data_IF_175508479335
#
_entry.id   IF_175508479335
#
_cell.length_a   1.000
_cell.length_b   1.000
_cell.length_c   1.000
_cell.angle_alpha   90.00
_cell.angle_beta   90.00
_cell.angle_gamma   90.00
#
_symmetry.space_group_name_H-M   'P 1'
#
loop_
_entity.id
_entity.type
_entity.pdbx_description
1 polymer ?
#
# COMPACT_ATOMS: atom_id res chain seq x y z
N UNK A 1 5.51 28.23 -49.26
CA UNK A 1 4.77 26.51 -48.89
C UNK A 1 5.87 25.75 -47.94
N UNK A 2 5.86 25.17 -46.54
CA UNK A 2 6.19 24.55 -45.46
C UNK A 2 5.54 23.78 -44.76
N UNK A 3 5.93 22.74 -44.73
CA UNK A 3 4.58 21.31 -44.44
C UNK A 3 4.96 21.83 -42.85
N UNK A 4 3.84 21.75 -41.83
CA UNK A 4 3.88 21.18 -40.29
C UNK A 4 3.83 19.89 -40.77
N UNK A 5 4.69 19.52 -39.58
CA UNK A 5 4.78 18.00 -39.37
C UNK A 5 4.92 18.03 -37.97
N UNK A 6 3.97 17.13 -37.59
CA UNK A 6 3.26 17.13 -36.35
C UNK A 6 4.70 15.71 -35.76
N UNK A 7 5.42 16.09 -34.72
CA UNK A 7 6.09 15.51 -34.11
C UNK A 7 5.38 14.70 -33.22
N UNK A 8 5.14 12.76 -33.29
CA UNK A 8 4.30 12.24 -32.81
C UNK A 8 5.49 11.76 -31.40
N UNK A 9 5.80 12.11 -30.24
CA UNK A 9 6.40 12.13 -28.92
C UNK A 9 5.78 10.90 -28.38
N UNK A 10 7.20 9.58 -28.20
CA UNK A 10 6.80 8.74 -27.91
C UNK A 10 7.07 8.72 -26.30
N UNK A 11 5.93 7.76 -25.32
CA UNK A 11 5.98 7.78 -24.01
C UNK A 11 7.44 7.52 -23.48
N UNK A 12 8.47 7.13 -24.10
CA UNK A 12 10.10 7.04 -23.68
C UNK A 12 10.29 8.39 -23.40
N UNK A 13 9.92 9.43 -23.87
CA UNK A 13 10.58 11.07 -23.73
C UNK A 13 9.80 11.93 -22.81
N UNK A 14 8.52 11.71 -21.48
CA UNK A 14 8.62 11.78 -20.98
C UNK A 14 8.90 11.78 -19.19
N UNK A 15 9.83 10.11 -19.30
CA UNK A 15 11.11 9.80 -18.35
C UNK A 15 12.46 10.59 -18.16
N UNK A 16 12.42 11.64 -18.86
CA UNK A 16 14.21 12.10 -18.86
C UNK A 16 13.75 13.51 -18.70
N UNK A 17 12.37 14.04 -18.28
CA UNK A 17 12.57 15.58 -17.87
C UNK A 17 12.71 16.32 -16.12
N UNK A 18 13.59 15.58 -15.26
CA UNK A 18 13.48 15.74 -14.07
C UNK A 18 15.21 15.26 -13.87
N UNK A 19 15.43 16.67 -14.02
CA UNK A 19 17.31 17.26 -14.09
C UNK A 19 17.48 18.62 -13.79
N UNK A 20 17.25 19.34 -12.95
CA UNK A 20 17.38 20.42 -12.54
C UNK A 20 16.29 21.89 -12.61
N UNK A 21 15.98 21.38 -11.35
CA UNK A 21 15.01 22.96 -10.76
C UNK A 21 16.09 23.03 -9.48
N UNK A 22 17.19 24.04 -10.18
CA UNK A 22 17.55 25.00 -8.92
C UNK A 22 16.41 26.09 -8.38
N UNK A 23 15.94 25.84 -7.31
CA UNK A 23 14.84 26.97 -7.09
C UNK A 23 15.45 27.94 -6.47
N UNK A 24 15.97 28.99 -6.86
CA UNK A 24 16.61 30.25 -6.12
C UNK A 24 15.63 31.41 -5.53
N UNK A 25 15.90 30.96 -4.16
CA UNK A 25 15.14 31.94 -2.71
C UNK A 25 16.05 33.19 -2.77
N UNK A 26 15.65 34.31 -3.06
CA UNK A 26 15.77 35.76 -3.15
C UNK A 26 14.62 36.14 -2.06
N UNK A 27 15.41 36.66 -0.94
CA UNK A 27 14.74 37.63 -0.09
C UNK A 27 14.84 38.12 1.00
N UNK A 28 15.82 39.36 1.17
CA UNK A 28 15.87 39.92 1.84
C UNK A 28 17.11 39.90 3.60
N UNK A 29 17.84 40.22 3.83
CA UNK A 29 18.55 39.67 4.86
C UNK A 29 17.85 39.83 6.16
N UNK A 30 18.21 38.60 6.98
CA UNK A 30 18.83 39.40 8.26
C UNK A 30 19.06 37.96 9.10
N UNK A 31 20.58 37.80 9.50
CA UNK A 31 20.92 36.66 10.80
C UNK A 31 20.41 35.64 10.91
N UNK A 32 21.00 34.67 10.47
CA UNK A 32 20.38 33.15 10.88
C UNK A 32 21.13 32.78 12.41
N UNK A 33 20.80 32.70 13.47
CA UNK A 33 21.50 31.79 14.36
C UNK A 33 21.95 30.18 13.60
N UNK A 34 22.61 29.85 13.98
CA UNK A 34 23.55 28.88 14.34
C UNK A 34 22.32 27.64 15.11
N UNK A 35 21.47 26.65 14.58
CA UNK A 35 20.79 25.53 14.76
C UNK A 35 21.58 24.55 14.69
N UNK A 36 22.44 23.25 15.64
CA UNK A 36 22.94 22.57 15.33
C UNK A 36 22.70 21.42 15.00
N UNK A 37 23.14 20.23 14.21
CA UNK A 37 23.05 19.41 13.11
C UNK A 37 22.85 17.96 14.20
N UNK A 38 22.59 18.26 15.08
CA UNK A 38 22.02 16.92 16.16
C UNK A 38 20.55 16.37 16.56
N UNK A 39 19.75 17.14 15.44
CA UNK A 39 17.88 17.20 15.21
C UNK A 39 17.47 16.30 13.63
N UNK A 40 17.99 16.67 13.05
CA UNK A 40 17.73 16.88 11.54
C UNK A 40 17.26 15.67 10.88
N UNK A 41 17.94 14.82 11.83
CA UNK A 41 17.38 13.44 10.52
C UNK A 41 16.32 12.33 11.34
N UNK A 42 15.13 13.08 11.44
CA UNK A 42 13.75 12.31 11.83
C UNK A 42 12.74 13.52 10.32
N UNK A 43 13.07 13.02 9.27
CA UNK A 43 12.15 13.27 8.11
C UNK A 43 13.29 13.51 6.52
N UNK A 44 13.45 12.23 6.26
CA UNK A 44 14.15 11.59 5.28
C UNK A 44 13.17 10.48 4.52
N UNK A 45 12.05 10.98 4.58
CA UNK A 45 10.91 10.30 3.09
C UNK A 45 9.49 10.85 3.33
N UNK A 46 9.45 12.49 3.04
CA UNK A 46 8.59 12.89 2.45
C UNK A 46 8.97 13.92 1.43
N UNK A 47 9.83 13.93 0.56
CA UNK A 47 9.50 14.41 -1.15
C UNK A 47 8.19 14.38 -1.45
N UNK A 48 6.81 15.32 -1.01
CA UNK A 48 5.18 15.61 -1.59
C UNK A 48 3.99 15.25 -0.99
N UNK A 49 3.97 15.42 0.34
CA UNK A 49 2.20 15.43 0.31
C UNK A 49 1.72 16.60 1.51
N UNK A 50 2.15 18.44 0.81
CA UNK A 50 1.96 19.32 2.00
C UNK A 50 0.30 19.74 1.81
N UNK A 51 -0.59 18.47 1.35
CA UNK A 51 -1.84 18.62 1.60
C UNK A 51 -2.08 17.70 2.65
N UNK A 52 -1.40 17.23 3.40
CA UNK A 52 -1.50 16.38 4.59
C UNK A 52 -2.04 16.88 6.09
N UNK A 53 -2.95 17.22 6.48
CA UNK A 53 -3.17 18.16 7.47
C UNK A 53 -3.10 17.09 8.70
N UNK A 54 -3.73 15.62 8.98
CA UNK A 54 -3.55 14.96 10.09
C UNK A 54 -2.74 13.77 9.70
N UNK A 55 -2.26 13.23 10.38
CA UNK A 55 -1.80 11.53 10.29
C UNK A 55 -2.14 11.00 11.48
N UNK A 56 -2.61 9.87 11.62
CA UNK A 56 -3.00 8.78 13.13
C UNK A 56 -2.92 7.77 12.27
N UNK A 57 -2.67 6.35 13.41
CA UNK A 57 -2.67 5.19 13.56
C UNK A 57 -3.90 4.71 13.87
N UNK A 58 -4.84 3.82 12.65
CA UNK A 58 -6.05 2.98 12.91
C UNK A 58 -5.67 1.41 12.89
N UNK A 59 -6.77 1.46 12.91
CA UNK A 59 -6.75 -0.59 12.69
C UNK A 59 -7.20 -0.59 11.57
N UNK A 60 -6.73 -1.41 10.79
CA UNK A 60 -6.93 -1.39 8.91
C UNK A 60 -6.19 -2.70 8.52
N UNK A 61 -7.21 -3.70 8.15
CA UNK A 61 -6.59 -5.17 7.97
C UNK A 61 -7.46 -6.10 6.24
N UNK A 62 -6.39 -6.13 5.92
CA UNK A 62 -6.87 -7.09 4.62
C UNK A 62 -6.78 -8.58 4.76
N UNK A 63 -7.74 -9.48 4.13
CA UNK A 63 -8.06 -10.72 4.30
C UNK A 63 -8.49 -11.55 3.51
N UNK A 64 -8.30 -12.87 3.12
CA UNK A 64 -9.07 -13.36 2.38
C UNK A 64 -10.13 -14.34 3.10
N UNK A 65 -11.53 -14.26 3.13
CA UNK A 65 -12.92 -15.25 3.72
C UNK A 65 -12.35 -16.29 3.83
N UNK A 66 -12.89 -16.85 4.58
CA UNK A 66 -13.07 -18.28 5.31
C UNK A 66 -13.65 -18.93 4.47
N UNK A 67 -14.63 -19.05 3.26
CA UNK A 67 -14.99 -19.65 2.20
C UNK A 67 -13.99 -19.54 1.24
N UNK A 68 -12.70 -19.73 0.91
CA UNK A 68 -12.00 -19.43 0.06
C UNK A 68 -10.47 -20.21 0.66
N UNK A 69 -9.98 -19.65 2.12
CA UNK A 69 -8.83 -19.90 2.76
C UNK A 69 -9.21 -21.38 2.88
N UNK A 70 -7.75 -22.51 3.10
CA UNK A 70 -7.93 -23.58 3.87
C UNK A 70 -7.48 -24.03 5.06
N UNK A 71 -7.76 -22.69 5.67
CA UNK A 71 -8.01 -23.20 7.28
C UNK A 71 -9.43 -22.69 7.80
N UNK A 72 -10.15 -22.20 6.86
CA UNK A 72 -11.20 -22.40 7.04
C UNK A 72 -11.97 -21.29 8.46
N UNK A 73 -10.96 -20.18 8.14
CA UNK A 73 -10.76 -19.03 9.02
C UNK A 73 -10.75 -17.61 8.34
N UNK A 74 -10.97 -16.25 8.43
CA UNK A 74 -10.65 -15.76 7.37
C UNK A 74 -8.51 -15.62 7.67
N UNK A 75 -7.81 -15.58 6.56
CA UNK A 75 -6.43 -15.39 6.73
C UNK A 75 -5.93 -14.03 6.68
N UNK A 76 -5.78 -13.14 7.01
CA UNK A 76 -5.39 -12.09 7.34
C UNK A 76 -4.37 -11.88 7.27
N UNK A 77 -3.76 -11.19 5.61
CA UNK A 77 -2.67 -10.87 5.19
C UNK A 77 -1.74 -9.62 6.01
N UNK A 78 -2.12 -8.82 6.60
CA UNK A 78 -1.59 -8.30 7.90
C UNK A 78 -1.49 -8.56 8.88
N UNK A 79 -1.45 -9.99 8.98
CA UNK A 79 -1.14 -10.99 10.25
C UNK A 79 0.40 -11.43 9.55
N UNK A 80 1.50 -11.26 10.42
CA UNK A 80 2.52 -12.30 10.33
C UNK A 80 2.75 -13.44 10.83
N UNK A 81 1.72 -13.91 10.90
CA UNK A 81 1.43 -15.71 11.44
C UNK A 81 1.76 -16.51 10.37
N UNK A 82 2.32 -17.36 10.50
CA UNK A 82 2.90 -18.35 9.68
C UNK A 82 2.71 -19.89 10.11
N UNK A 83 1.95 -20.74 9.22
CA UNK A 83 1.55 -21.85 9.63
C UNK A 83 2.69 -23.08 9.48
N UNK A 84 3.31 -24.40 9.90
CA UNK A 84 2.28 -24.51 11.15
C UNK A 84 2.07 -24.06 12.62
N UNK A 85 3.03 -23.59 12.92
CA UNK A 85 3.29 -22.50 14.32
C UNK A 85 2.18 -21.26 14.67
N UNK A 86 2.26 -20.38 13.33
CA UNK A 86 1.30 -19.69 13.56
C UNK A 86 0.07 -19.52 12.61
N UNK A 87 -0.88 -18.98 13.05
CA UNK A 87 -1.94 -18.95 11.83
C UNK A 87 -2.39 -17.46 11.79
N UNK A 88 -2.15 -16.65 10.65
CA UNK A 88 -3.18 -15.62 10.38
C UNK A 88 -4.58 -15.11 10.81
N UNK A 89 -4.85 -15.92 11.42
CA UNK A 89 -6.31 -16.16 11.69
C UNK A 89 -7.19 -14.50 13.08
N UNK A 90 -6.48 -14.20 13.12
CA UNK A 90 -6.57 -13.04 14.19
C UNK A 90 -6.57 -11.49 13.49
N UNK A 91 -7.70 -10.16 13.41
CA UNK A 91 -6.78 -8.94 13.13
C UNK A 91 -5.92 -8.43 14.07
N UNK A 92 -5.28 -7.20 12.97
CA UNK A 92 -4.23 -6.66 13.80
C UNK A 92 -4.67 -5.42 14.61
N UNK A 93 -4.82 -4.47 15.51
CA UNK A 93 -5.28 -3.78 15.98
C UNK A 93 -3.85 -2.80 15.87
N UNK A 94 -4.31 -1.29 15.43
CA UNK A 94 -3.62 -0.05 15.82
C UNK A 94 -2.12 -0.47 14.12
N UNK A 95 -2.62 -1.08 13.53
CA UNK A 95 -1.43 -1.70 12.51
C UNK A 95 -1.01 -0.51 11.10
N UNK A 96 -2.15 0.43 10.67
CA UNK A 96 -2.38 1.02 9.78
C UNK A 96 -2.23 2.62 9.90
N UNK A 97 -2.36 3.49 8.98
CA UNK A 97 -1.78 4.79 9.02
C UNK A 97 -2.88 5.76 8.18
N UNK A 98 -3.50 6.36 8.71
CA UNK A 98 -4.63 6.93 8.05
C UNK A 98 -3.98 8.44 7.94
N UNK A 99 -4.08 8.76 6.86
CA UNK A 99 -3.73 10.46 6.11
C UNK A 99 -5.03 10.96 5.97
N UNK A 100 -4.88 12.73 6.33
CA UNK A 100 -6.49 13.31 6.33
C UNK A 100 -5.66 14.24 5.50
N UNK A 101 -5.91 14.52 3.96
CA UNK A 101 -5.55 15.96 3.59
C UNK A 101 -6.99 17.10 3.56
N UNK A 102 -6.16 18.39 3.50
CA UNK A 102 -6.86 19.36 3.55
C UNK A 102 -8.33 19.31 2.47
N UNK A 103 -8.62 19.11 1.50
CA UNK A 103 -9.33 18.55 0.77
C UNK A 103 -10.66 17.70 1.26
N UNK A 104 -10.02 16.82 2.55
CA UNK A 104 -10.97 16.13 3.02
C UNK A 104 -10.87 14.61 2.76
N UNK A 105 -9.59 14.06 1.85
CA UNK A 105 -9.13 12.50 0.82
C UNK A 105 -9.09 11.89 2.50
N UNK A 106 -9.26 10.73 2.47
CA UNK A 106 -8.60 9.80 4.09
C UNK A 106 -8.25 9.04 3.11
N UNK A 107 -6.69 8.98 3.03
CA UNK A 107 -5.64 7.96 2.83
C UNK A 107 -5.38 6.44 3.29
N UNK A 108 -5.91 5.88 3.57
CA UNK A 108 -5.26 4.59 4.44
C UNK A 108 -4.26 3.51 3.77
N UNK A 109 -3.24 3.35 4.74
CA UNK A 109 -2.06 2.54 4.13
C UNK A 109 -2.00 1.77 5.16
N UNK A 110 -2.28 0.15 4.41
CA UNK A 110 -2.59 -1.22 5.43
C UNK A 110 -0.79 -2.22 4.90
N UNK A 111 -0.10 -2.43 6.02
CA UNK A 111 0.85 -2.98 5.51
C UNK A 111 0.65 -4.69 5.19
N UNK A 112 0.95 -5.44 4.40
CA UNK A 112 0.84 -6.57 3.68
C UNK A 112 1.99 -7.33 4.37
N UNK A 113 2.29 -7.93 5.46
CA UNK A 113 3.27 -8.78 5.89
C UNK A 113 2.94 -10.17 6.53
N UNK A 114 1.91 -10.80 5.64
CA UNK A 114 2.28 -12.30 5.66
C UNK A 114 2.96 -12.76 4.91
N UNK A 115 3.61 -13.51 4.79
CA UNK A 115 4.42 -14.84 3.71
C UNK A 115 4.02 -15.85 3.63
N UNK A 116 2.87 -16.58 4.42
CA UNK A 116 2.23 -17.48 4.03
C UNK A 116 1.12 -17.30 2.40
N UNK A 117 0.02 -16.59 2.50
CA UNK A 117 -0.73 -15.80 1.62
C UNK A 117 0.12 -14.22 1.02
N UNK A 118 0.97 -14.45 -0.14
CA UNK A 118 1.36 -13.71 -0.62
C UNK A 118 0.36 -12.86 -1.79
N UNK A 119 -0.12 -11.71 -1.68
CA UNK A 119 -0.86 -10.64 -2.28
C UNK A 119 0.55 -10.82 -3.67
N UNK A 120 -0.46 -10.82 -4.83
CA UNK A 120 0.47 -10.63 -5.79
C UNK A 120 -0.15 -9.36 -6.71
N UNK A 121 -1.86 -9.61 -7.20
CA UNK A 121 -2.41 -8.54 -7.48
C UNK A 121 -3.75 -7.81 -6.89
N UNK A 122 -4.46 -6.65 -6.38
CA UNK A 122 -5.64 -6.24 -6.05
C UNK A 122 -6.13 -5.64 -7.22
N UNK A 123 -7.74 -5.45 -7.46
CA UNK A 123 -8.21 -4.76 -8.38
C UNK A 123 -8.45 -3.57 -7.56
N UNK A 124 -8.44 -2.13 -8.68
CA UNK A 124 -7.97 -0.92 -8.35
C UNK A 124 -9.43 -0.14 -7.55
N UNK A 125 -10.49 -0.45 -7.47
CA UNK A 125 -11.47 -0.29 -6.86
C UNK A 125 -12.32 -1.52 -6.21
N UNK A 126 -12.92 -1.17 -5.16
CA UNK A 126 -13.85 -2.21 -4.18
C UNK A 126 -15.16 -2.45 -5.13
N UNK A 127 -15.66 -3.96 -4.98
CA UNK A 127 -16.92 -4.01 -5.78
C UNK A 127 -17.90 -3.25 -5.80
N UNK A 128 -18.08 -2.57 -4.86
CA UNK A 128 -19.34 -1.54 -4.53
C UNK A 128 -18.88 -0.40 -4.79
N UNK A 129 -17.58 0.23 -4.93
CA UNK A 129 -17.38 1.86 -5.30
C UNK A 129 -16.74 2.51 -4.25
N UNK A 130 -17.12 1.93 -2.87
CA UNK A 130 -16.52 3.05 -1.46
C UNK A 130 -15.06 3.00 -1.63
N UNK A 131 -14.70 1.86 -1.78
CA UNK A 131 -12.48 2.07 -1.40
C UNK A 131 -11.79 2.26 -3.19
N UNK A 132 -11.19 2.79 -3.30
CA UNK A 132 -10.05 2.59 -4.21
C UNK A 132 -8.75 2.71 -3.53
N UNK A 133 -7.95 1.51 -4.70
CA UNK A 133 -6.48 1.29 -4.26
C UNK A 133 -5.76 2.97 -5.04
N UNK A 134 -4.96 3.44 -4.35
CA UNK A 134 -3.91 4.60 -4.91
C UNK A 134 -2.77 4.12 -4.89
N UNK A 135 -2.31 3.13 -4.23
CA UNK A 135 -0.71 2.60 -4.69
C UNK A 135 -0.87 1.75 -3.74
N UNK A 136 0.27 0.49 -4.06
CA UNK A 136 0.49 -0.61 -4.11
C UNK A 136 1.94 -0.58 -4.16
N UNK A 137 2.77 -1.02 -2.83
CA UNK A 137 4.35 -1.03 -2.88
C UNK A 137 4.54 -3.06 -2.69
N UNK A 138 5.79 -3.33 -3.74
CA UNK A 138 6.23 -4.29 -4.08
C UNK A 138 7.71 -4.72 -2.70
N UNK A 139 7.42 -5.86 -2.37
CA UNK A 139 8.67 -5.87 -1.77
C UNK A 139 9.09 -7.26 -2.52
N UNK A 140 10.62 -7.97 -1.32
CA UNK A 140 10.65 -9.05 -1.44
C UNK A 140 10.26 -10.29 -0.83
N UNK A 141 9.85 -10.89 -1.45
CA UNK A 141 9.10 -12.80 -0.52
C UNK A 141 10.53 -13.35 -0.45
N UNK A 142 10.47 -13.87 0.98
CA UNK A 142 10.73 -14.97 1.62
C UNK A 142 9.74 -15.74 2.22
N UNK A 143 9.72 -16.91 1.62
CA UNK A 143 8.53 -18.03 2.35
C UNK A 143 9.26 -18.83 3.49
N UNK A 144 8.08 -19.03 4.23
CA UNK A 144 8.39 -19.18 5.90
C UNK A 144 8.79 -20.82 5.55
N UNK A 145 9.69 -21.15 7.05
CA UNK A 145 9.42 -22.60 7.11
C UNK A 145 10.15 -22.98 6.04
N UNK A 146 11.36 -23.06 5.41
CA UNK A 146 12.21 -23.50 4.18
C UNK A 146 10.90 -23.65 3.07
N UNK A 147 9.75 -23.53 3.24
CA UNK A 147 8.90 -23.25 2.10
C UNK A 147 9.60 -22.30 0.72
N UNK A 148 8.97 -22.80 -0.37
CA UNK A 148 9.43 -21.88 -1.53
C UNK A 148 8.09 -21.13 -2.21
N UNK A 149 8.55 -20.11 -2.65
CA UNK A 149 7.85 -19.18 -3.81
C UNK A 149 7.89 -19.41 -5.18
N UNK A 150 8.05 -19.62 -6.29
CA UNK A 150 8.40 -19.09 -7.56
C UNK A 150 8.62 -17.99 -7.79
N UNK A 151 7.97 -16.83 -6.82
CA UNK A 151 7.64 -15.35 -6.69
C UNK A 151 8.52 -14.55 -6.49
N UNK A 152 9.24 -13.53 -7.11
CA UNK A 152 10.34 -12.87 -5.70
C UNK A 152 10.02 -11.65 -5.09
N UNK A 153 9.21 -11.23 -5.40
CA UNK A 153 8.25 -9.90 -4.70
C UNK A 153 6.55 -10.60 -4.32
N UNK A 154 6.33 -10.06 -3.85
CA UNK A 154 4.67 -9.78 -3.00
C UNK A 154 4.47 -8.11 -3.22
N UNK A 155 3.31 -8.07 -2.89
CA UNK A 155 2.87 -7.05 -2.04
C UNK A 155 2.90 -6.61 -0.78
N UNK A 156 3.58 -5.54 -0.72
CA UNK A 156 3.86 -5.51 1.05
C UNK A 156 3.10 -4.52 1.63
N UNK A 157 3.04 -3.42 0.97
CA UNK A 157 1.66 -2.13 1.62
C UNK A 157 1.25 -1.79 0.26
N UNK A 158 -0.45 -2.03 0.80
CA UNK A 158 -1.75 -1.04 0.00
C UNK A 158 -1.95 0.39 0.06
N UNK A 159 -2.28 1.06 -0.30
CA UNK A 159 -2.95 2.70 -0.10
C UNK A 159 -3.75 2.67 -0.53
N UNK A 160 -4.96 3.06 0.26
CA UNK A 160 -6.84 3.08 0.00
C UNK A 160 -7.19 4.52 0.18
N UNK A 161 -7.58 5.03 -0.98
CA UNK A 161 -9.05 6.24 -0.89
C UNK A 161 -10.32 5.31 -0.06
N UNK A 162 -10.13 5.69 0.98
CA UNK A 162 -11.45 5.73 1.96
C UNK A 162 -12.47 6.90 2.20
N UNK A 163 -12.05 7.49 1.58
CA UNK A 163 -12.92 8.76 2.05
C UNK A 163 -14.59 8.65 1.86
N UNK A 164 -15.16 7.29 1.12
CA UNK A 164 -16.72 7.47 1.33
C UNK A 164 -16.52 5.90 2.11
N UNK A 165 -15.74 5.47 2.34
CA UNK A 165 -15.65 4.28 3.36
C UNK A 165 -16.04 4.47 4.71
N UNK A 166 -17.17 3.61 4.78
CA UNK A 166 -18.15 3.97 6.39
C UNK A 166 -17.22 3.22 7.57
N UNK A 167 -15.99 2.44 7.25
CA UNK A 167 -15.45 1.76 8.39
C UNK A 167 -16.53 0.92 8.92
N UNK A 168 -15.68 0.64 10.69
CA UNK A 168 -16.24 -0.28 11.67
C UNK A 168 -16.73 -2.02 11.18
N UNK A 169 -17.28 -2.17 10.67
CA UNK A 169 -17.92 -3.49 10.70
C UNK A 169 -18.98 -3.31 8.94
N UNK A 170 -18.15 -2.16 8.12
CA UNK A 170 -18.07 -2.54 6.55
C UNK A 170 -16.82 -3.01 6.09
N UNK A 171 -16.94 -3.96 5.04
CA UNK A 171 -16.23 -4.63 4.35
C UNK A 171 -15.96 -4.28 2.80
N UNK A 172 -15.09 -3.66 2.72
CA UNK A 172 -14.76 -3.20 1.20
C UNK A 172 -14.24 -4.74 0.17
N UNK A 173 -14.83 -5.12 -0.49
CA UNK A 173 -14.07 -6.64 -1.68
C UNK A 173 -13.52 -6.05 -2.57
N UNK A 174 -12.82 -6.72 -2.98
CA UNK A 174 -12.03 -6.84 -3.96
C UNK A 174 -11.67 -7.88 -5.00
N UNK A 175 -12.47 -7.67 -5.96
CA UNK A 175 -12.74 -8.58 -6.94
C UNK A 175 -12.36 -8.49 -8.46
N UNK A 176 -10.94 -8.56 -9.53
CA UNK A 176 -10.48 -9.61 -9.34
C UNK A 176 -9.12 -9.53 -8.54
N UNK A 177 -8.86 -10.19 -7.52
CA UNK A 177 -7.13 -10.13 -7.08
C UNK A 177 -6.59 -11.94 -7.26
N UNK A 178 -5.07 -11.75 -7.05
CA UNK A 178 -4.54 -13.05 -7.15
C UNK A 178 -3.72 -13.13 -6.23
N UNK A 179 -3.38 -14.26 -6.02
CA UNK A 179 -2.17 -14.56 -4.54
C UNK A 179 -1.32 -15.71 -4.63
N UNK A 180 -0.49 -15.94 -4.24
CA UNK A 180 0.18 -17.51 -3.82
C UNK A 180 0.08 -17.94 -2.64
N UNK A 181 -0.17 -19.07 -2.03
CA UNK A 181 0.06 -19.58 -1.23
C UNK A 181 1.20 -20.25 -0.78
N UNK A 182 2.14 -19.96 0.18
CA UNK A 182 3.13 -21.08 0.04
C UNK A 182 3.18 -22.17 1.07
N UNK A 183 2.08 -22.55 1.80
CA UNK A 183 1.86 -23.57 2.67
C UNK A 183 1.23 -24.70 1.83
N UNK A 184 2.55 -26.28 2.44
CA UNK A 184 2.83 -26.81 1.47
C UNK A 184 1.08 -27.79 0.93
N UNK A 185 0.70 -27.97 2.04
CA UNK A 185 -0.35 -28.60 1.26
C UNK A 185 -2.01 -28.08 0.43
N UNK A 186 -1.65 -26.54 0.01
CA UNK A 186 -2.23 -25.96 -0.18
C UNK A 186 -1.66 -25.28 -1.35
N UNK A 187 -0.25 -25.25 -1.59
CA UNK A 187 0.73 -24.18 -2.35
C UNK A 187 0.13 -24.23 -3.74
N UNK A 188 0.37 -22.93 -4.35
CA UNK A 188 0.10 -22.42 -5.86
C UNK A 188 -0.63 -20.96 -5.64
N UNK A 189 -0.80 -21.07 -7.05
CA UNK A 189 -1.63 -19.68 -7.30
C UNK A 189 -3.02 -19.92 -7.20
N UNK A 190 -3.49 -18.25 -6.94
CA UNK A 190 -4.94 -18.16 -6.20
C UNK A 190 -6.04 -17.30 -6.74
N UNK A 191 -6.95 -17.09 -7.00
CA UNK A 191 -7.32 -16.31 -7.58
C UNK A 191 -9.04 -15.83 -6.01
N UNK A 192 -8.15 -15.70 -5.44
CA UNK A 192 -9.15 -15.15 -4.20
C UNK A 192 -9.60 -13.85 -4.11
N UNK A 193 -10.57 -12.97 -3.38
CA UNK A 193 -11.01 -12.11 -3.68
C UNK A 193 -10.03 -11.78 -2.27
N UNK A 194 -9.98 -10.25 -1.96
CA UNK A 194 -9.24 -9.46 -0.94
C UNK A 194 -10.42 -8.50 -0.41
N UNK A 195 -10.58 -8.57 1.32
CA UNK A 195 -11.29 -8.13 1.89
C UNK A 195 -10.81 -6.99 2.86
N UNK A 196 -11.47 -5.21 2.61
CA UNK A 196 -10.60 -4.62 3.59
C UNK A 196 -11.76 -4.59 4.72
N UNK A 197 -11.27 -4.59 6.23
CA UNK A 197 -12.55 -3.41 6.88
C UNK A 197 -10.87 -2.94 7.75
N UNK A 198 -12.04 -1.70 8.39
CA UNK A 198 -10.93 -0.61 9.15
C UNK A 198 -11.87 0.05 9.88
N UNK A 199 -10.94 0.66 10.94
CA UNK A 199 -11.62 1.60 12.39
C UNK A 199 -11.02 2.98 11.94
N UNK A 200 -11.86 3.70 10.95
CA UNK A 200 -11.33 5.35 10.48
C UNK A 200 -11.71 6.48 11.75
#
# INVERSE_FOLDING_TARGET
>A
MSKLQTTNLSRRDFFKAAAGATIAVAAAGSVLPNVGAGKAFAAQSASGRADVVETRTVTGNVYVDKADTPIKKNAYLTNDGNPPFNMPTSPVEGNATLEVTADGKKLLTVPIVNDTFGALSISDVSTDGSVSVVDVAMGDWTAPNSWSTPYEQRITSITFDVTNFAGGAAIATFSPCKEYATFPLYKGDKDWDLHLIAEL
#
